data_IF_054633797347
#
_entry.id   IF_054633797347
#
_cell.length_a   1.000
_cell.length_b   1.000
_cell.length_c   1.000
_cell.angle_alpha   90.00
_cell.angle_beta   90.00
_cell.angle_gamma   90.00
#
_symmetry.space_group_name_H-M   'P 1'
#
loop_
_entity.id
_entity.type
_entity.pdbx_description
1 polymer ?
#
# COMPACT_ATOMS: atom_id res chain seq x y z
N UNK A 1 -5.69 11.95 -26.08
CA UNK A 1 -4.90 12.80 -25.67
C UNK A 1 -5.00 13.54 -24.91
N UNK A 2 -5.87 13.64 -23.63
CA UNK A 2 -6.29 14.82 -22.22
C UNK A 2 -5.32 14.65 -21.27
N UNK A 3 -5.09 12.99 -20.82
CA UNK A 3 -4.46 12.08 -19.77
C UNK A 3 -2.47 12.87 -19.75
N UNK A 4 -1.95 13.45 -20.69
CA UNK A 4 -1.08 14.31 -20.68
C UNK A 4 -0.96 15.43 -19.76
N UNK A 5 -1.62 16.36 -20.26
CA UNK A 5 -2.08 17.52 -19.19
C UNK A 5 -1.97 17.44 -18.42
N UNK A 6 -3.02 16.47 -17.65
CA UNK A 6 -3.38 16.57 -16.47
C UNK A 6 -2.26 15.85 -15.44
N UNK A 7 -0.93 15.06 -15.93
CA UNK A 7 -0.22 14.71 -15.62
C UNK A 7 1.09 15.47 -15.58
N UNK A 8 1.26 16.80 -16.52
CA UNK A 8 2.27 17.30 -16.60
C UNK A 8 1.67 18.74 -15.43
N UNK A 9 0.60 18.82 -15.11
CA UNK A 9 -0.11 19.86 -14.19
C UNK A 9 0.23 19.65 -13.09
N UNK A 10 0.01 18.22 -12.59
CA UNK A 10 0.47 17.41 -11.69
C UNK A 10 1.49 17.60 -11.22
N UNK A 11 2.60 17.22 -11.81
CA UNK A 11 4.01 17.09 -11.92
C UNK A 11 4.55 18.88 -11.61
N UNK A 12 4.11 19.79 -12.24
CA UNK A 12 4.40 21.78 -11.62
C UNK A 12 3.34 21.66 -11.02
N UNK A 13 2.66 21.20 -10.20
CA UNK A 13 2.22 21.25 -8.82
C UNK A 13 2.65 21.10 -7.46
N UNK A 14 3.06 19.73 -7.77
CA UNK A 14 4.39 18.86 -7.01
C UNK A 14 5.37 19.40 -7.30
N UNK A 15 5.97 20.16 -8.25
CA UNK A 15 7.47 21.23 -8.03
C UNK A 15 7.69 21.94 -7.49
N UNK A 16 6.14 22.74 -7.82
CA UNK A 16 6.05 24.08 -7.31
C UNK A 16 5.92 24.02 -5.09
N UNK A 17 5.46 23.05 -4.91
CA UNK A 17 5.39 22.45 -3.94
C UNK A 17 6.67 22.09 -3.03
N UNK A 18 7.19 21.58 -3.82
CA UNK A 18 8.52 21.01 -3.48
C UNK A 18 9.62 22.27 -2.81
N UNK A 19 9.73 22.88 -3.86
CA UNK A 19 9.94 24.58 -3.70
C UNK A 19 10.11 25.50 -2.68
N UNK A 20 8.55 25.39 -1.96
CA UNK A 20 7.95 25.85 -0.97
C UNK A 20 8.57 25.42 0.19
N UNK A 21 8.69 24.21 0.49
CA UNK A 21 9.17 23.58 1.44
C UNK A 21 10.70 23.38 1.68
N UNK A 22 11.43 23.48 0.57
CA UNK A 22 13.03 23.77 0.87
C UNK A 22 13.15 25.00 1.69
N UNK A 23 12.48 26.07 0.90
CA UNK A 23 12.85 27.80 1.28
C UNK A 23 12.38 28.08 2.85
N UNK A 24 11.32 27.01 3.12
CA UNK A 24 10.38 27.23 4.71
C UNK A 24 11.43 26.73 5.88
N UNK A 25 12.17 25.60 5.08
CA UNK A 25 13.63 25.02 6.04
C UNK A 25 14.57 25.81 5.97
N UNK A 26 14.82 26.96 5.20
CA UNK A 26 16.20 27.36 5.09
C UNK A 26 15.76 28.72 5.84
N UNK A 27 14.86 29.43 5.67
CA UNK A 27 14.34 30.07 6.88
C UNK A 27 14.51 30.29 8.28
N UNK A 28 13.86 29.40 8.63
CA UNK A 28 13.90 28.66 9.91
C UNK A 28 15.54 28.57 10.83
N UNK A 29 16.57 28.17 9.85
CA UNK A 29 18.12 27.37 9.67
C UNK A 29 18.39 29.10 10.22
N UNK A 30 18.38 30.30 9.60
CA UNK A 30 18.73 31.40 10.01
C UNK A 30 18.35 32.53 10.98
N UNK A 31 17.57 32.08 11.43
CA UNK A 31 17.13 33.05 12.86
C UNK A 31 17.28 32.41 14.32
N UNK A 32 18.18 31.70 14.14
CA UNK A 32 18.51 31.00 15.61
C UNK A 32 19.89 31.29 16.38
N UNK A 33 20.62 32.19 15.28
CA UNK A 33 21.89 32.76 16.07
C UNK A 33 22.26 33.89 15.79
N UNK A 34 21.91 35.05 16.52
CA UNK A 34 21.91 36.32 16.90
C UNK A 34 23.31 36.26 17.90
N UNK A 35 24.10 36.05 17.79
CA UNK A 35 25.57 36.54 19.20
C UNK A 35 26.44 36.64 18.36
N UNK A 36 27.66 37.90 18.30
CA UNK A 36 28.24 38.60 17.84
C UNK A 36 30.17 37.68 17.67
N UNK A 37 30.40 38.48 17.12
CA UNK A 37 31.84 37.20 15.83
C UNK A 37 33.08 37.40 16.82
N UNK A 38 33.85 36.94 16.57
CA UNK A 38 35.45 36.88 16.43
C UNK A 38 36.32 35.69 15.18
N UNK A 39 37.25 36.16 14.20
CA UNK A 39 37.59 35.54 13.31
C UNK A 39 39.21 35.22 13.49
N UNK A 40 39.57 34.06 13.91
CA UNK A 40 41.01 33.71 13.31
C UNK A 40 40.88 32.27 13.93
N UNK A 41 41.27 31.03 12.97
CA UNK A 41 42.49 30.86 12.19
C UNK A 41 42.68 29.77 11.63
N UNK A 42 43.38 30.35 10.28
CA UNK A 42 43.36 29.13 9.12
C UNK A 42 44.16 27.50 9.83
N UNK A 43 43.28 26.78 8.68
CA UNK A 43 44.79 25.43 8.38
C UNK A 43 46.20 25.55 8.84
N UNK A 44 46.14 24.01 8.88
CA UNK A 44 47.48 23.34 8.68
C UNK A 44 47.03 21.81 9.20
N UNK A 45 47.56 20.71 8.16
CA UNK A 45 48.59 19.48 8.51
C UNK A 45 48.27 19.23 9.61
N UNK A 46 47.79 17.53 9.08
CA UNK A 46 47.96 15.96 8.91
C UNK A 46 48.60 15.46 9.89
N UNK A 47 48.58 14.03 9.73
CA UNK A 47 48.66 12.69 10.65
C UNK A 47 48.51 12.78 11.81
N UNK A 48 47.74 11.45 11.91
CA UNK A 48 48.06 10.93 12.88
C UNK A 48 46.64 9.14 12.43
N UNK A 49 47.13 8.70 11.69
CA UNK A 49 45.63 7.54 11.78
C UNK A 49 45.42 6.58 13.07
N UNK A 50 45.15 6.47 13.39
CA UNK A 50 44.24 5.30 14.45
C UNK A 50 42.99 5.14 14.21
N UNK A 51 41.96 3.88 13.66
CA UNK A 51 41.32 2.82 14.78
C UNK A 51 40.09 3.56 15.09
N UNK A 52 38.91 2.86 14.03
CA UNK A 52 37.41 2.95 14.01
C UNK A 52 36.85 2.82 15.56
N UNK A 53 35.53 2.77 15.67
CA UNK A 53 34.38 2.69 15.07
C UNK A 53 33.78 3.76 14.50
N UNK A 54 33.15 3.27 13.21
CA UNK A 54 31.30 3.67 12.71
C UNK A 54 30.74 4.79 13.63
N UNK A 55 30.99 6.07 13.16
CA UNK A 55 30.02 6.74 13.72
C UNK A 55 28.84 6.74 13.02
N UNK A 56 27.59 6.44 13.27
CA UNK A 56 25.93 6.10 13.46
C UNK A 56 26.24 7.65 12.99
N UNK A 57 25.56 7.81 11.69
CA UNK A 57 25.44 9.36 11.16
C UNK A 57 23.64 9.57 11.17
N UNK A 58 23.23 10.17 12.61
CA UNK A 58 22.19 9.82 12.61
C UNK A 58 21.32 11.56 11.60
N UNK A 59 20.34 11.01 11.43
CA UNK A 59 19.90 11.61 10.12
C UNK A 59 18.85 12.73 10.97
N UNK A 60 19.16 13.97 10.10
CA UNK A 60 18.62 15.38 11.30
C UNK A 60 16.84 15.31 11.56
N UNK A 61 16.39 14.13 11.25
CA UNK A 61 15.06 13.81 10.73
C UNK A 61 14.38 13.09 12.45
N UNK A 62 16.00 12.59 13.46
CA UNK A 62 15.51 12.07 14.53
C UNK A 62 15.08 10.61 14.10
N UNK A 63 15.08 10.68 12.27
CA UNK A 63 14.74 8.83 12.25
C UNK A 63 16.26 8.52 12.15
N UNK A 64 16.53 7.21 12.31
CA UNK A 64 17.52 5.97 12.06
C UNK A 64 17.49 6.05 10.65
N UNK A 65 18.54 6.37 10.40
CA UNK A 65 19.35 5.52 8.88
C UNK A 65 18.44 4.48 8.83
N UNK A 66 18.04 4.33 7.59
CA UNK A 66 17.71 2.39 7.00
C UNK A 66 18.86 1.74 6.87
N UNK A 67 18.97 1.01 8.15
CA UNK A 67 20.23 0.08 8.39
C UNK A 67 19.35 -1.47 8.53
N UNK A 68 20.05 -2.28 8.05
CA UNK A 68 19.95 -3.92 7.86
C UNK A 68 19.64 -4.16 9.25
N UNK A 69 20.20 -3.59 10.07
CA UNK A 69 20.10 -3.93 11.85
C UNK A 69 18.36 -3.62 12.17
N UNK A 70 18.39 -2.26 11.74
CA UNK A 70 16.60 -1.86 11.98
C UNK A 70 15.62 -2.93 11.26
N UNK A 71 16.07 -3.20 9.99
CA UNK A 71 15.13 -3.63 8.99
C UNK A 71 14.95 -5.20 10.00
N UNK A 72 15.95 -6.03 9.84
CA UNK A 72 15.34 -7.49 10.75
C UNK A 72 15.29 -6.98 11.89
N UNK A 73 15.62 -6.03 12.59
CA UNK A 73 14.65 -5.77 14.23
C UNK A 73 13.05 -6.00 13.69
N UNK A 74 13.01 -4.82 12.86
CA UNK A 74 11.48 -4.61 12.72
C UNK A 74 10.69 -5.57 11.53
N UNK A 75 10.74 -5.97 11.18
CA UNK A 75 10.45 -7.23 10.62
C UNK A 75 10.10 -8.62 11.24
N UNK A 76 11.09 -8.70 12.18
CA UNK A 76 10.67 -9.87 13.06
C UNK A 76 9.43 -9.36 14.38
N UNK A 77 9.40 -7.79 14.33
CA UNK A 77 7.97 -7.63 14.84
C UNK A 77 6.72 -7.38 14.03
N UNK A 78 6.65 -7.18 12.92
CA UNK A 78 5.50 -6.82 12.11
C UNK A 78 5.38 -8.09 10.60
N UNK A 79 6.19 -9.04 10.86
CA UNK A 79 6.54 -10.07 9.85
C UNK A 79 4.78 -10.62 9.83
N UNK A 80 4.15 -10.66 10.76
CA UNK A 80 2.99 -11.45 11.04
C UNK A 80 1.96 -10.72 10.83
N UNK A 81 1.86 -9.29 10.79
CA UNK A 81 1.01 -8.24 10.28
C UNK A 81 0.66 -8.15 8.96
N UNK A 82 2.51 -8.00 8.07
CA UNK A 82 2.64 -8.22 7.00
C UNK A 82 2.17 -9.13 6.24
N UNK A 83 2.37 -10.45 6.87
CA UNK A 83 1.93 -11.63 5.88
C UNK A 83 0.36 -11.42 5.68
N UNK A 84 -0.24 -11.83 7.49
CA UNK A 84 -2.02 -10.95 6.71
C UNK A 84 -2.46 -10.26 6.18
N UNK A 85 -1.78 -8.61 5.63
CA UNK A 85 -2.00 -7.89 4.67
C UNK A 85 -1.81 -8.33 3.67
N UNK A 86 -0.63 -8.95 3.27
CA UNK A 86 -0.18 -9.21 2.15
C UNK A 86 -1.29 -10.55 1.50
N UNK A 87 -1.31 -11.90 2.85
CA UNK A 87 -2.57 -12.64 2.12
C UNK A 87 -4.17 -12.02 1.96
N UNK A 88 -4.47 -11.00 2.68
CA UNK A 88 -5.59 -10.11 2.00
C UNK A 88 -5.64 -9.96 0.55
N UNK A 89 -4.82 -9.18 0.72
CA UNK A 89 -4.71 -8.50 -0.59
C UNK A 89 -4.83 -9.66 -1.92
N UNK A 90 -3.48 -10.73 -1.42
CA UNK A 90 -3.55 -11.85 -2.40
C UNK A 90 -4.72 -12.70 -2.83
N UNK A 91 -5.40 -12.92 -1.67
CA UNK A 91 -6.85 -13.36 -2.15
C UNK A 91 -7.96 -12.22 -3.19
N UNK A 92 -8.00 -11.10 -2.27
CA UNK A 92 -8.78 -9.85 -3.14
C UNK A 92 -8.20 -9.90 -4.57
N UNK A 93 -7.15 -9.84 -4.99
CA UNK A 93 -6.46 -9.86 -6.20
C UNK A 93 -6.76 -10.96 -6.78
N UNK A 94 -6.69 -12.25 -6.37
CA UNK A 94 -7.17 -13.56 -7.32
C UNK A 94 -8.90 -13.56 -7.49
N UNK A 95 -9.80 -13.04 -6.93
CA UNK A 95 -11.14 -12.50 -6.78
C UNK A 95 -10.87 -11.61 -8.36
N UNK A 96 -10.05 -10.41 -8.26
CA UNK A 96 -10.71 -9.58 -8.87
C UNK A 96 -9.91 -9.79 -10.17
N UNK A 97 -8.80 -10.39 -10.34
CA UNK A 97 -7.90 -10.40 -11.86
C UNK A 97 -8.65 -11.93 -12.58
N UNK A 98 -9.14 -12.79 -11.71
CA UNK A 98 -8.88 -13.64 -12.26
C UNK A 98 -10.80 -14.57 -12.23
N UNK A 99 -10.80 -14.30 -10.79
CA UNK A 99 -12.78 -15.21 -11.02
C UNK A 99 -13.62 -13.82 -11.77
N UNK A 100 -13.49 -12.93 -11.21
CA UNK A 100 -14.01 -11.92 -11.50
C UNK A 100 -14.28 -11.56 -13.15
N UNK A 101 -13.10 -11.79 -13.97
CA UNK A 101 -12.71 -11.62 -14.78
C UNK A 101 -13.87 -12.59 -15.75
N UNK A 102 -13.86 -13.81 -15.44
CA UNK A 102 -14.18 -15.53 -15.84
C UNK A 102 -15.81 -15.31 -15.57
N UNK A 103 -16.40 -14.86 -14.65
CA UNK A 103 -17.38 -14.94 -14.12
C UNK A 103 -18.54 -14.20 -15.09
N UNK A 104 -17.81 -13.11 -15.65
CA UNK A 104 -18.17 -11.69 -16.45
C UNK A 104 -18.52 -12.29 -17.86
N UNK A 105 -17.78 -13.59 -18.26
CA UNK A 105 -17.96 -14.11 -19.71
C UNK A 105 -19.24 -14.72 -20.22
N UNK A 106 -19.88 -14.88 -18.96
CA UNK A 106 -21.33 -15.64 -19.07
C UNK A 106 -22.70 -14.24 -19.89
N UNK A 107 -21.76 -12.99 -19.58
CA UNK A 107 -22.65 -11.94 -20.07
C UNK A 107 -22.51 -11.62 -21.48
N UNK A 108 -21.14 -12.15 -21.86
CA UNK A 108 -21.33 -11.31 -23.41
C UNK A 108 -21.94 -11.86 -24.81
N UNK A 109 -22.87 -11.15 -25.23
CA UNK A 109 -23.69 -11.04 -26.03
C UNK A 109 -25.63 -10.89 -25.87
N UNK A 110 -25.46 -10.56 -24.21
CA UNK A 110 -26.52 -9.66 -23.72
C UNK A 110 -26.81 -8.60 -23.96
N UNK A 111 -27.40 -7.99 -25.17
CA UNK A 111 -27.45 -6.68 -25.72
C UNK A 111 -28.11 -5.53 -24.62
N UNK A 112 -27.50 -5.62 -23.36
CA UNK A 112 -27.83 -4.88 -21.97
C UNK A 112 -26.70 -4.21 -21.93
N UNK A 113 -26.29 -2.98 -21.78
CA UNK A 113 -25.26 -2.22 -21.22
C UNK A 113 -24.84 -2.44 -20.27
N UNK A 114 -25.12 -3.35 -19.08
CA UNK A 114 -25.07 -3.62 -18.02
C UNK A 114 -24.44 -5.16 -18.19
N UNK A 115 -24.18 -5.70 -19.01
CA UNK A 115 -24.07 -6.94 -19.69
C UNK A 115 -22.73 -7.10 -20.59
N UNK A 116 -22.58 -6.26 -21.36
CA UNK A 116 -21.80 -5.28 -22.11
C UNK A 116 -20.44 -5.18 -21.62
N UNK A 117 -20.66 -4.23 -20.50
CA UNK A 117 -19.76 -3.36 -19.40
C UNK A 117 -19.58 -4.04 -18.59
N UNK A 118 -20.09 -5.80 -18.06
CA UNK A 118 -20.15 -6.11 -16.77
C UNK A 118 -18.64 -5.79 -16.02
N UNK A 119 -17.31 -6.70 -17.04
CA UNK A 119 -16.16 -6.40 -15.85
C UNK A 119 -15.92 -4.61 -16.14
N UNK A 120 -16.15 -3.79 -16.31
CA UNK A 120 -15.88 -2.12 -16.29
C UNK A 120 -16.76 -1.76 -15.07
N UNK A 121 -18.16 -2.08 -14.88
CA UNK A 121 -18.74 -1.97 -13.87
C UNK A 121 -18.53 -2.74 -12.62
N UNK A 122 -18.46 -4.23 -12.69
CA UNK A 122 -17.58 -4.49 -11.63
C UNK A 122 -16.33 -3.88 -11.06
N UNK A 123 -15.36 -3.56 -11.56
CA UNK A 123 -14.18 -3.01 -11.56
C UNK A 123 -14.83 -1.79 -11.03
N UNK A 124 -15.57 -0.73 -11.12
CA UNK A 124 -16.02 0.53 -10.77
C UNK A 124 -16.64 0.15 -9.42
N UNK A 125 -17.56 -0.91 -9.27
CA UNK A 125 -18.09 -1.21 -8.11
C UNK A 125 -17.19 -1.62 -6.62
N UNK A 126 -15.95 -2.25 -7.18
CA UNK A 126 -14.94 -2.54 -6.46
C UNK A 126 -14.22 -1.31 -5.60
N UNK A 127 -13.69 -0.23 -6.99
CA UNK A 127 -12.80 0.53 -6.56
C UNK A 127 -14.17 1.39 -5.56
N UNK A 128 -15.38 1.61 -5.55
CA UNK A 128 -16.25 2.31 -4.38
C UNK A 128 -16.28 1.47 -3.44
N UNK A 129 -16.35 0.37 -3.52
CA UNK A 129 -15.79 -0.56 -1.98
C UNK A 129 -15.04 0.23 -1.25
N UNK A 130 -13.60 -0.31 -2.17
CA UNK A 130 -12.48 -0.02 -1.71
C UNK A 130 -12.52 1.64 -0.91
N UNK A 131 -12.98 2.74 -1.75
CA UNK A 131 -13.17 4.09 -1.22
C UNK A 131 -13.78 4.75 -0.15
N UNK A 132 -15.18 4.06 -0.38
CA UNK A 132 -15.82 3.87 1.09
C UNK A 132 -14.83 3.15 2.15
N UNK A 133 -14.38 1.76 2.51
CA UNK A 133 -14.00 1.42 3.65
C UNK A 133 -13.21 2.62 4.05
N UNK A 134 -12.13 3.10 3.35
CA UNK A 134 -10.98 3.87 3.38
C UNK A 134 -11.11 5.25 4.23
N UNK A 135 -12.39 5.57 3.64
CA UNK A 135 -12.70 6.76 4.16
C UNK A 135 -14.06 6.47 5.36
N UNK A 136 -14.29 5.08 5.95
CA UNK A 136 -15.17 4.87 6.76
C UNK A 136 -14.33 4.92 7.84
N UNK A 137 -12.97 4.70 7.94
CA UNK A 137 -12.32 3.90 8.93
C UNK A 137 -12.26 4.96 10.22
N UNK A 138 -12.46 6.45 9.81
CA UNK A 138 -12.37 7.66 10.71
C UNK A 138 -13.33 6.89 12.01
N UNK A 139 -14.47 6.06 11.77
CA UNK A 139 -15.22 5.38 13.48
C UNK A 139 -14.91 4.09 13.19
N UNK A 140 -14.52 3.47 12.60
CA UNK A 140 -15.05 1.86 12.77
C UNK A 140 -13.32 1.34 13.07
N UNK A 141 -13.05 1.24 14.04
CA UNK A 141 -11.60 0.09 14.02
C UNK A 141 -11.70 -0.86 14.98
N UNK A 142 -11.54 -1.82 14.13
CA UNK A 142 -11.35 -3.28 13.93
C UNK A 142 -9.81 -4.02 14.71
N UNK A 143 -9.93 -4.19 15.58
CA UNK A 143 -7.84 -4.93 15.89
C UNK A 143 -8.04 -6.18 15.72
N UNK A 144 -8.64 -7.02 14.82
CA UNK A 144 -8.95 -8.29 14.72
C UNK A 144 -8.93 -8.38 13.15
N UNK A 145 -7.01 -8.16 12.99
CA UNK A 145 -6.79 -8.44 11.31
C UNK A 145 -6.93 -9.91 10.80
N UNK A 146 -6.94 -10.79 11.30
CA UNK A 146 -7.01 -11.84 11.69
C UNK A 146 -8.65 -12.52 10.69
N UNK A 147 -9.62 -11.99 11.62
CA UNK A 147 -11.23 -12.12 11.00
C UNK A 147 -11.24 -11.63 9.62
N UNK A 148 -10.47 -9.99 9.19
CA UNK A 148 -10.37 -10.21 7.98
C UNK A 148 -9.85 -10.93 7.09
N UNK A 149 -8.99 -11.78 7.24
CA UNK A 149 -8.06 -12.57 6.69
C UNK A 149 -9.03 -14.07 6.40
N UNK A 150 -9.76 -14.53 7.21
CA UNK A 150 -10.96 -15.58 7.01
C UNK A 150 -12.01 -14.82 6.43
N UNK A 151 -12.18 -14.24 6.68
CA UNK A 151 -13.72 -13.47 5.62
C UNK A 151 -13.38 -13.04 4.16
N UNK A 152 -11.65 -12.99 3.77
CA UNK A 152 -11.69 -12.37 2.56
C UNK A 152 -11.49 -14.19 2.17
N UNK A 153 -10.86 -14.94 2.87
CA UNK A 153 -10.76 -16.43 2.43
C UNK A 153 -12.28 -17.10 1.95
N UNK A 154 -13.56 -17.03 2.84
CA UNK A 154 -14.52 -16.92 2.73
C UNK A 154 -15.30 -16.47 1.25
N UNK A 155 -14.79 -14.90 0.89
CA UNK A 155 -15.37 -14.51 -0.17
C UNK A 155 -14.48 -14.92 -1.24
N UNK A 156 -13.34 -15.56 -1.34
CA UNK A 156 -13.08 -16.06 -2.19
C UNK A 156 -13.23 -17.17 -3.02
N UNK A 157 -13.23 -18.31 -1.76
CA UNK A 157 -14.22 -19.35 -2.47
C UNK A 157 -15.44 -19.32 -2.73
N UNK A 158 -16.40 -18.14 -2.44
CA UNK A 158 -17.54 -18.06 -3.30
C UNK A 158 -17.56 -17.34 -4.28
N UNK A 159 -16.15 -16.72 -4.85
CA UNK A 159 -15.84 -16.30 -6.01
C UNK A 159 -15.65 -17.46 -7.27
N UNK A 160 -14.72 -18.60 -6.22
CA UNK A 160 -14.08 -19.22 -7.17
C UNK A 160 -15.46 -20.19 -7.29
N UNK A 161 -16.37 -20.38 -6.31
CA UNK A 161 -17.80 -21.27 -7.02
C UNK A 161 -18.67 -20.68 -8.12
N UNK A 162 -18.65 -19.39 -7.62
CA UNK A 162 -19.20 -18.67 -8.55
C UNK A 162 -18.59 -18.97 -10.24
N UNK A 163 -17.81 -18.72 -10.16
CA UNK A 163 -16.90 -18.92 -11.47
C UNK A 163 -16.69 -20.49 -12.30
N UNK A 164 -17.14 -21.24 -11.52
CA UNK A 164 -17.35 -22.44 -11.84
C UNK A 164 -19.08 -23.25 -12.21
N UNK A 165 -19.41 -22.37 -11.40
CA UNK A 165 -21.27 -22.75 -11.31
C UNK A 165 -21.80 -21.79 -12.19
N UNK A 166 -21.65 -20.65 -11.95
CA UNK A 166 -21.60 -19.45 -12.86
C UNK A 166 -23.47 -19.14 -12.54
N UNK A 167 -23.36 -18.93 -10.98
CA UNK A 167 -25.06 -19.37 -10.24
C UNK A 167 -25.19 -17.95 -9.79
N UNK A 168 -24.87 -16.85 -9.84
CA UNK A 168 -25.09 -15.71 -9.21
C UNK A 168 -25.29 -14.63 -10.08
N UNK A 169 -26.62 -13.99 -10.38
CA UNK A 169 -27.06 -12.78 -10.67
C UNK A 169 -26.04 -11.87 -10.86
N UNK A 170 -26.09 -11.06 -12.00
CA UNK A 170 -25.08 -9.61 -12.38
C UNK A 170 -24.91 -8.58 -11.25
N UNK A 171 -26.31 -8.25 -10.51
CA UNK A 171 -26.65 -7.52 -9.41
C UNK A 171 -26.00 -8.24 -8.05
N UNK A 172 -25.91 -9.30 -8.15
CA UNK A 172 -25.08 -10.22 -6.34
C UNK A 172 -23.42 -9.79 -6.85
N UNK A 173 -23.05 -9.94 -7.97
CA UNK A 173 -21.34 -9.85 -8.30
C UNK A 173 -21.53 -8.85 -7.71
N UNK A 174 -21.82 -7.37 -8.20
CA UNK A 174 -21.88 -6.28 -8.11
C UNK A 174 -21.61 -6.02 -6.67
N UNK A 175 -22.83 -6.20 -5.76
CA UNK A 175 -22.79 -5.86 -4.23
C UNK A 175 -21.28 -7.14 -3.96
N UNK A 176 -21.37 -8.16 -4.47
CA UNK A 176 -20.08 -9.14 -3.25
C UNK A 176 -19.06 -8.14 -3.73
N UNK A 177 -18.17 -8.23 -5.06
CA UNK A 177 -17.04 -6.99 -5.31
C UNK A 177 -17.01 -6.45 -4.37
N UNK A 178 -18.20 -5.15 -4.06
CA UNK A 178 -18.43 -4.16 -3.55
C UNK A 178 -17.49 -4.40 -1.73
N UNK A 179 -18.64 -5.47 -1.75
CA UNK A 179 -18.08 -5.76 0.00
C UNK A 179 -16.60 -6.38 -0.03
N UNK A 180 -15.94 -7.19 -1.37
CA UNK A 180 -14.76 -7.82 -0.85
C UNK A 180 -13.96 -6.42 -1.08
N UNK A 181 -14.15 -5.29 -1.95
CA UNK A 181 -13.32 -4.42 -2.17
C UNK A 181 -13.28 -3.24 -0.56
N UNK A 182 -14.50 -3.42 0.05
CA UNK A 182 -14.65 -2.91 1.53
C UNK A 182 -13.49 -3.69 2.54
N UNK A 183 -13.54 -4.85 2.25
CA UNK A 183 -12.67 -5.77 3.27
C UNK A 183 -10.51 -5.05 2.77
N UNK A 184 -10.91 -5.33 2.00
CA UNK A 184 -9.11 -4.51 1.87
C UNK A 184 -9.36 -3.59 1.92
N UNK A 185 -9.60 -2.48 1.41
CA UNK A 185 -9.88 -1.50 2.35
C UNK A 185 -9.50 -1.29 3.50
N UNK A 186 -10.24 -1.97 4.59
CA UNK A 186 -9.95 -2.15 5.41
C UNK A 186 -9.05 -2.27 6.89
N UNK A 187 -8.58 -3.74 5.86
CA UNK A 187 -7.22 -4.63 5.81
C UNK A 187 -6.41 -3.50 6.16
N UNK A 188 -6.27 -2.44 4.94
CA UNK A 188 -5.06 -1.81 4.55
C UNK A 188 -5.12 -0.84 5.97
N UNK A 189 -5.95 0.02 6.58
CA UNK A 189 -6.07 0.89 7.28
C UNK A 189 -5.98 0.48 8.62
N UNK A 190 -6.22 -0.60 8.73
CA UNK A 190 -6.02 -1.04 10.19
C UNK A 190 -4.72 -1.69 10.50
N UNK A 191 -4.06 -2.02 9.34
CA UNK A 191 -2.85 -2.40 9.46
C UNK A 191 -1.67 -0.86 9.61
N UNK A 192 -1.88 -0.18 8.80
CA UNK A 192 -2.10 1.50 9.46
C UNK A 192 -1.73 2.02 10.59
N UNK A 193 -3.03 1.84 11.07
CA UNK A 193 -3.32 1.84 12.62
C UNK A 193 -2.90 0.96 13.07
N UNK A 194 -2.45 -0.02 13.27
CA UNK A 194 -1.37 -1.00 14.51
C UNK A 194 -0.17 -0.25 14.01
N UNK A 195 0.40 -0.08 13.12
CA UNK A 195 1.66 0.30 13.07
C UNK A 195 2.07 1.64 13.62
N UNK A 196 1.17 2.37 13.49
CA UNK A 196 1.16 4.09 13.81
C UNK A 196 0.76 4.18 15.37
N UNK A 197 -0.19 3.12 16.05
CA UNK A 197 -0.41 3.24 17.17
C UNK A 197 0.41 2.29 17.83
N UNK A 198 1.16 1.14 17.42
CA UNK A 198 1.70 0.65 18.42
C UNK A 198 2.73 1.16 19.34
N UNK A 199 2.52 1.13 20.77
CA UNK A 199 3.80 1.45 21.62
C UNK A 199 4.88 0.62 21.31
N UNK A 200 5.04 -0.43 20.71
CA UNK A 200 5.95 -1.41 21.19
C UNK A 200 7.21 -0.87 19.96
N UNK A 201 6.73 -0.07 18.94
CA UNK A 201 7.44 0.72 17.72
C UNK A 201 7.96 1.72 18.42
N UNK A 202 9.00 2.05 18.00
CA UNK A 202 9.81 3.70 18.46
C UNK A 202 9.44 4.09 17.09
N UNK A 203 9.47 5.43 17.63
CA UNK A 203 8.64 6.56 16.32
C UNK A 203 9.24 6.47 15.28
N UNK A 204 10.69 6.33 15.48
CA UNK A 204 11.85 6.46 14.68
C UNK A 204 11.97 5.51 13.30
N UNK A 205 10.83 4.08 13.97
CA UNK A 205 11.08 3.17 13.45
C UNK A 205 9.51 2.90 12.59
N UNK A 206 8.65 3.81 12.92
CA UNK A 206 7.27 3.33 12.20
C UNK A 206 7.02 3.70 10.78
N UNK A 207 7.58 4.48 10.44
CA UNK A 207 8.24 4.75 8.85
C UNK A 207 8.93 3.63 8.42
N UNK A 208 9.48 2.76 8.51
CA UNK A 208 10.86 2.25 8.25
C UNK A 208 9.75 0.78 8.28
N UNK A 209 8.76 0.73 9.20
CA UNK A 209 7.33 -0.66 9.65
C UNK A 209 6.61 -0.29 8.42
N UNK A 210 6.12 0.58 8.22
CA UNK A 210 4.82 0.79 7.52
C UNK A 210 5.45 0.67 6.08
N UNK A 211 5.98 1.34 5.60
CA UNK A 211 6.79 0.69 3.95
C UNK A 211 6.90 -0.12 3.63
N UNK A 212 7.80 -1.49 5.30
CA UNK A 212 8.26 -2.88 5.09
C UNK A 212 6.61 -3.48 4.76
N UNK A 213 5.69 -2.78 5.32
CA UNK A 213 4.36 -3.72 5.21
C UNK A 213 3.61 -3.13 3.94
N UNK A 214 3.84 -2.44 3.26
CA UNK A 214 3.53 -1.66 1.77
C UNK A 214 4.50 -2.53 0.61
N UNK A 215 5.66 -2.98 1.26
CA UNK A 215 6.31 -3.90 0.31
C UNK A 215 6.05 -5.22 0.72
N UNK A 216 5.40 -5.78 1.48
CA UNK A 216 4.54 -7.22 1.44
C UNK A 216 3.28 -7.06 1.14
N UNK A 217 2.56 -6.04 0.87
CA UNK A 217 1.84 -5.79 0.19
C UNK A 217 2.01 -5.85 -1.13
N UNK A 218 2.66 -5.46 -1.66
CA UNK A 218 2.60 -5.33 -3.41
C UNK A 218 3.74 -6.91 -3.87
N UNK A 219 4.16 -7.56 -2.77
CA UNK A 219 4.53 -9.06 -2.99
C UNK A 219 3.42 -9.73 -3.17
N UNK A 220 2.52 -9.27 -2.42
CA UNK A 220 1.24 -10.39 -2.29
C UNK A 220 0.53 -10.26 -3.72
N UNK A 221 0.48 -9.22 -3.93
CA UNK A 221 -0.22 -8.55 -5.07
C UNK A 221 0.54 -9.45 -6.07
N UNK A 222 2.01 -8.85 -6.26
CA UNK A 222 2.24 -9.54 -7.68
C UNK A 222 2.20 -11.37 -7.63
N UNK A 223 2.37 -11.79 -6.53
CA UNK A 223 2.46 -13.64 -6.28
C UNK A 223 0.79 -13.47 -7.01
N UNK A 224 -0.08 -12.47 -6.57
CA UNK A 224 -1.86 -13.13 -6.76
C UNK A 224 -1.90 -13.17 -8.71
N UNK A 225 -1.25 -12.03 -8.77
CA UNK A 225 -0.82 -11.54 -10.42
C UNK A 225 -0.16 -12.46 -10.86
N UNK A 226 1.14 -13.04 -10.95
CA UNK A 226 1.75 -14.61 -11.37
C UNK A 226 0.81 -15.75 -11.09
N UNK A 227 -0.44 -15.77 -9.98
CA UNK A 227 -0.96 -16.87 -9.97
C UNK A 227 -1.98 -17.08 -10.72
N UNK A 228 -3.08 -16.06 -10.88
CA UNK A 228 -3.65 -15.73 -11.84
C UNK A 228 -3.21 -16.00 -13.59
N UNK A 229 -2.34 -15.36 -13.76
CA UNK A 229 -1.29 -15.80 -14.76
C UNK A 229 -1.27 -17.32 -15.43
N UNK A 230 -0.64 -17.77 -14.50
CA UNK A 230 -0.78 -19.45 -14.32
C UNK A 230 -1.90 -20.18 -14.66
N UNK A 231 -2.40 -19.57 -14.03
CA UNK A 231 -4.10 -20.43 -13.74
C UNK A 231 -4.51 -20.20 -15.15
N UNK A 232 -4.80 -18.78 -16.02
CA UNK A 232 -5.37 -18.52 -17.11
C UNK A 232 -4.44 -19.31 -18.18
N UNK A 233 -3.12 -19.55 -18.27
CA UNK A 233 -2.32 -20.17 -19.42
C UNK A 233 -2.77 -21.72 -18.92
N UNK A 234 -2.64 -22.44 -17.91
CA UNK A 234 -2.97 -23.49 -17.75
C UNK A 234 -4.13 -23.97 -17.59
N UNK A 235 -5.11 -23.11 -17.37
CA UNK A 235 -6.84 -23.64 -18.08
C UNK A 235 -7.55 -23.60 -18.87
N UNK A 236 -7.07 -22.43 -19.95
CA UNK A 236 -7.70 -22.13 -20.88
C UNK A 236 -6.97 -22.08 -22.09
N UNK A 237 -5.79 -23.37 -22.08
CA UNK A 237 -5.17 -24.47 -23.37
C UNK A 237 -6.00 -25.73 -23.31
N UNK A 238 -7.18 -26.02 -22.42
CA UNK A 238 -8.07 -27.16 -23.08
C UNK A 238 -9.25 -27.44 -23.28
#
# INVERSE_FOLDING_TARGET
>A
MPLIVAYWLSFLWIYRKGKSYVNVQQYSMVQGHLGSPDPSESQSELLTEKKSPEKSVISSTGNEIFSIELLKKVWKRIWWLGFNLGSVYFLEYCITTGFADRATLKYSGGGSFFKENAFEIIQFCYQIGVLCSRSSLKFFKIERTWILTLLQLANWVIWWLEAEFLFMTEWGEFILIAWVGCMGGLSYVNTGYIVLNSDIIPKEQKEASMNLCVYMNSLGILLATCFCLILDNFIMNS
#
